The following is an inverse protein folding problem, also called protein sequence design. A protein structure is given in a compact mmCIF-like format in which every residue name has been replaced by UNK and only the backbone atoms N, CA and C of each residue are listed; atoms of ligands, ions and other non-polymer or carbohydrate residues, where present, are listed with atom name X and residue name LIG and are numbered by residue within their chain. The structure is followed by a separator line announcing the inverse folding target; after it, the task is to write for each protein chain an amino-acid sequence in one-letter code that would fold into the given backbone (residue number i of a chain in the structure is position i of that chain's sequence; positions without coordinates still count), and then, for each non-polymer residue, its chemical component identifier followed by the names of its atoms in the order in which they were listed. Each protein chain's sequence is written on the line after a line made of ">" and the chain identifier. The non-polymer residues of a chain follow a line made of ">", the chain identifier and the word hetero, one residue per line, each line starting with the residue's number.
data_IF_588010785150
#
_entry.id   IF_588010785150
#
_cell.length_a   1.000
_cell.length_b   1.000
_cell.length_c   1.000
_cell.angle_alpha   90.00
_cell.angle_beta   90.00
_cell.angle_gamma   90.00
#
_symmetry.space_group_name_H-M   'P 1'
#
loop_
_entity.id
_entity.type
_entity.pdbx_description
1 polymer ?
#
# COMPACT_ATOMS: atom_id res chain seq x y z
N UNK A 1 2.08 -21.82 20.38
CA UNK A 1 2.77 -20.77 20.00
C UNK A 1 1.58 -19.78 19.01
N UNK A 2 0.85 -18.52 19.72
CA UNK A 2 0.02 -17.71 19.15
C UNK A 2 0.29 -17.48 17.74
N UNK A 3 -0.07 -17.54 16.78
CA UNK A 3 -0.30 -16.91 15.36
C UNK A 3 -0.18 -15.38 15.02
N UNK A 4 0.61 -14.33 14.63
CA UNK A 4 0.57 -13.15 14.42
C UNK A 4 0.27 -12.47 12.89
N UNK A 5 -0.99 -11.87 12.88
CA UNK A 5 -1.37 -11.61 11.40
C UNK A 5 -0.50 -10.07 11.00
N UNK A 6 -0.10 -10.02 9.91
CA UNK A 6 0.55 -8.98 8.84
C UNK A 6 0.00 -8.55 7.97
N UNK A 7 -0.63 -6.88 7.90
CA UNK A 7 -1.54 -6.44 6.82
C UNK A 7 -0.17 -6.01 6.46
N UNK A 8 -0.27 -6.33 4.71
CA UNK A 8 0.51 -5.52 3.80
C UNK A 8 -0.01 -4.71 3.03
N UNK A 9 0.37 -3.80 3.39
CA UNK A 9 0.16 -2.33 2.27
C UNK A 9 0.92 -1.97 1.07
N UNK A 10 -0.02 -2.01 -0.15
CA UNK A 10 0.96 -2.21 -1.44
C UNK A 10 1.68 -0.66 -1.26
N UNK A 11 3.09 -0.53 -2.45
CA UNK A 11 3.14 0.65 -3.60
C UNK A 11 2.36 1.45 -3.98
N UNK A 12 2.50 2.40 -4.66
CA UNK A 12 1.72 3.33 -5.79
C UNK A 12 1.30 2.31 -6.89
N UNK A 13 0.19 2.03 -7.65
CA UNK A 13 -0.14 1.73 -8.27
C UNK A 13 0.46 -0.17 -8.52
N UNK A 14 0.70 -0.75 -7.25
CA UNK A 14 0.41 -1.86 -6.70
C UNK A 14 -0.68 -2.58 -6.36
N UNK A 15 -1.12 -3.64 -5.89
CA UNK A 15 -2.43 -4.55 -5.42
C UNK A 15 -1.84 -5.40 -4.51
N UNK A 16 -2.79 -6.15 -4.07
CA UNK A 16 -2.78 -7.14 -2.69
C UNK A 16 -1.55 -7.95 -3.24
N UNK A 17 -1.78 -8.41 -4.41
CA UNK A 17 -0.81 -9.70 -5.84
C UNK A 17 0.31 -9.19 -4.78
N UNK A 18 1.29 -8.39 -4.93
CA UNK A 18 2.73 -8.07 -4.45
C UNK A 18 3.17 -8.57 -3.21
N UNK A 19 1.93 -9.03 -2.40
CA UNK A 19 2.40 -9.83 -1.04
C UNK A 19 1.80 -11.48 -1.30
N UNK A 20 0.96 -11.62 -2.09
CA UNK A 20 0.43 -12.83 -2.25
C UNK A 20 1.68 -14.74 -2.16
N UNK A 21 2.20 -14.20 -2.54
CA UNK A 21 3.64 -15.12 -2.78
C UNK A 21 3.93 -14.91 -1.69
N UNK A 22 4.32 -14.22 -0.75
CA UNK A 22 4.36 -14.32 0.35
C UNK A 22 3.60 -15.22 1.67
N UNK A 23 2.31 -15.72 1.18
CA UNK A 23 1.80 -17.07 2.33
C UNK A 23 2.40 -18.00 2.21
N UNK A 24 3.00 -18.45 1.53
CA UNK A 24 4.18 -19.64 1.43
C UNK A 24 5.47 -19.29 1.40
N UNK A 25 6.12 -18.22 1.74
CA UNK A 25 7.73 -17.83 2.52
C UNK A 25 7.47 -17.74 3.43
N UNK A 26 6.86 -17.28 4.31
CA UNK A 26 7.01 -16.90 5.82
C UNK A 26 7.04 -17.84 6.51
N UNK A 27 7.18 -17.80 7.56
CA UNK A 27 7.28 -18.85 9.08
C UNK A 27 5.61 -18.89 8.68
N UNK A 28 5.62 -20.04 9.23
CA UNK A 28 3.93 -20.78 9.66
C UNK A 28 3.21 -19.82 10.92
N UNK A 29 3.70 -19.22 11.60
CA UNK A 29 3.37 -18.60 12.51
C UNK A 29 2.77 -16.99 12.31
N UNK A 30 3.37 -16.51 10.81
CA UNK A 30 3.09 -15.06 10.44
C UNK A 30 1.80 -15.47 9.60
N UNK A 31 0.52 -14.84 9.39
CA UNK A 31 -0.66 -15.10 8.38
C UNK A 31 -0.47 -13.52 7.96
N UNK A 32 -0.62 -13.95 6.42
CA UNK A 32 -0.29 -12.62 5.44
C UNK A 32 -1.46 -12.48 4.92
N UNK A 33 -1.47 -11.41 5.66
CA UNK A 33 -3.20 -10.00 5.32
C UNK A 33 -2.72 -8.90 4.07
N UNK A 34 -2.52 -9.41 2.40
CA UNK A 34 -2.06 -8.49 1.72
C UNK A 34 -3.66 -7.58 1.37
N UNK A 35 -4.15 -6.40 2.00
CA UNK A 35 -5.24 -5.16 1.63
C UNK A 35 -5.04 -4.80 0.44
N UNK A 36 -6.11 -4.99 -0.14
CA UNK A 36 -6.64 -4.33 -1.64
C UNK A 36 -7.16 -2.87 -1.55
N UNK A 37 -6.75 -2.25 -2.83
CA UNK A 37 -7.50 -1.01 -1.81
C UNK A 37 -8.03 -0.59 -3.76
N UNK A 38 -8.88 0.71 -3.54
CA UNK A 38 -10.13 0.43 -4.67
C UNK A 38 -9.15 1.03 -6.04
N UNK A 39 -10.17 0.47 -6.86
CA UNK A 39 -9.29 0.62 -8.05
C UNK A 39 -8.48 0.09 -8.64
N UNK A 40 -7.72 -1.17 -7.81
CA UNK A 40 -6.39 -2.38 -7.69
C UNK A 40 -6.76 -3.69 -7.61
N UNK A 41 -6.63 -4.62 -8.44
CA UNK A 41 -6.61 -5.79 -8.13
C UNK A 41 -8.53 -6.20 -8.20
N UNK A 42 -8.34 -6.89 -7.24
CA UNK A 42 -10.03 -7.60 -7.17
C UNK A 42 -10.98 -6.38 -6.98
N UNK A 43 -10.80 -5.29 -6.87
CA UNK A 43 -11.29 -3.79 -6.47
C UNK A 43 -11.47 -2.98 -7.85
N UNK A 44 -10.83 -3.59 -8.71
CA UNK A 44 -10.65 -2.39 -10.25
C UNK A 44 -12.04 -2.16 -10.38
N UNK A 45 -13.01 -2.49 -10.29
CA UNK A 45 -14.60 -1.83 -10.56
C UNK A 45 -15.14 -0.87 -9.96
N UNK A 46 -13.87 -0.57 -8.54
CA UNK A 46 -14.67 0.50 -7.10
C UNK A 46 -13.70 1.77 -7.65
N UNK A 47 -14.45 2.99 -8.22
CA UNK A 47 -13.40 4.39 -7.74
C UNK A 47 -12.38 4.63 -7.40
N UNK A 48 -11.86 5.17 -7.74
CA UNK A 48 -9.98 5.45 -7.11
C UNK A 48 -10.95 6.22 -5.95
N UNK A 49 -9.70 6.28 -4.86
CA UNK A 49 -10.05 7.09 -3.79
C UNK A 49 -9.29 8.99 -4.40
N UNK A 50 -9.97 9.83 -3.68
CA UNK A 50 -10.33 11.13 -4.35
C UNK A 50 -8.92 12.03 -3.20
N UNK A 51 -8.53 11.09 -2.34
CA UNK A 51 -7.98 12.09 -1.35
C UNK A 51 -7.39 11.00 -0.43
N UNK A 52 -6.19 11.04 0.35
CA UNK A 52 -5.72 10.22 1.35
C UNK A 52 -6.41 9.62 2.30
N UNK A 53 -7.34 10.50 3.00
CA UNK A 53 -8.12 10.40 3.86
C UNK A 53 -9.26 9.24 3.52
N UNK A 54 -10.03 9.35 2.60
CA UNK A 54 -10.77 8.71 1.84
C UNK A 54 -10.26 6.80 2.29
N UNK A 55 -8.47 6.71 1.06
CA UNK A 55 -8.56 5.32 1.79
C UNK A 55 -7.89 5.09 2.96
N UNK A 56 -7.61 5.55 4.29
CA UNK A 56 -7.19 5.52 5.36
C UNK A 56 -8.49 4.90 6.13
N UNK A 57 -10.00 5.73 5.40
CA UNK A 57 -10.91 5.34 6.21
C UNK A 57 -11.29 3.83 5.45
N UNK A 58 -11.27 3.48 4.28
CA UNK A 58 -11.42 2.30 3.82
C UNK A 58 -10.62 1.37 4.78
N UNK A 59 -9.41 1.36 4.35
CA UNK A 59 -8.24 0.19 5.12
C UNK A 59 -8.53 -0.11 6.69
N UNK A 60 -9.20 1.26 7.28
CA UNK A 60 -9.40 0.75 8.69
C UNK A 60 -10.45 0.35 8.51
N UNK A 61 -11.59 0.73 8.03
CA UNK A 61 -12.64 -0.20 7.53
C UNK A 61 -12.95 -1.91 7.03
N UNK A 62 -12.32 -2.48 6.48
CA UNK A 62 -11.65 -3.30 5.44
C UNK A 62 -10.77 -4.27 7.11
N UNK A 63 -9.78 -3.47 7.61
CA UNK A 63 -8.94 -3.99 8.47
C UNK A 63 -9.45 -4.47 10.27
N UNK A 64 -9.87 -3.56 11.02
CA UNK A 64 -10.34 -3.58 11.81
C UNK A 64 -11.56 -4.67 12.32
N UNK A 65 -11.90 -4.54 11.70
CA UNK A 65 -13.07 -5.77 11.86
C UNK A 65 -12.14 -7.60 11.52
N UNK A 66 -11.42 -7.45 10.68
CA UNK A 66 -10.82 -8.55 11.10
C UNK A 66 -9.24 -8.26 12.08
N UNK A 67 -9.69 -8.05 12.84
CA UNK A 67 -8.23 -7.97 13.82
C UNK A 67 -8.84 -9.12 14.92
N UNK A 68 -8.59 -9.92 15.11
CA UNK A 68 -8.57 -11.08 16.40
C UNK A 68 -7.62 -11.44 17.29
N UNK A 69 -6.93 -10.51 17.15
CA UNK A 69 -5.44 -11.38 18.12
C UNK A 69 -4.20 -10.25 18.20
N UNK A 70 -3.39 -10.63 18.16
CA UNK A 70 -2.03 -10.05 17.86
C UNK A 70 -1.62 -9.43 16.37
N UNK A 71 -1.26 -8.70 15.70
CA UNK A 71 -0.96 -7.62 14.34
C UNK A 71 0.01 -7.23 14.46
N UNK A 72 0.92 -6.90 13.16
CA UNK A 72 1.70 -5.78 12.97
C UNK A 72 0.75 -5.47 11.54
N UNK A 73 1.51 -4.21 11.25
CA UNK A 73 1.48 -3.29 9.59
C UNK A 73 2.81 -3.64 9.60
N UNK A 74 2.94 -3.43 7.49
CA UNK A 74 3.56 -3.50 6.89
C UNK A 74 3.45 -2.68 5.58
N UNK A 75 3.90 -1.66 5.32
CA UNK A 75 3.89 -0.94 4.23
C UNK A 75 5.29 -0.48 3.48
N UNK A 76 4.86 -0.30 2.29
CA UNK A 76 5.98 -1.01 0.83
C UNK A 76 5.40 0.98 0.39
N UNK A 77 6.55 1.87 -0.09
CA UNK A 77 6.37 3.05 -0.19
C UNK A 77 5.47 3.86 -0.18
N UNK A 78 4.84 4.31 -0.77
CA UNK A 78 3.54 4.90 -0.49
C UNK A 78 2.63 3.94 0.11
N UNK A 79 3.10 2.24 0.46
CA UNK A 79 1.94 1.79 1.30
C UNK A 79 2.58 2.38 2.90
N UNK A 80 3.50 2.60 2.98
CA UNK A 80 4.65 3.25 3.88
C UNK A 80 4.04 4.14 4.80
N UNK A 81 3.57 5.10 4.17
CA UNK A 81 2.59 6.41 4.52
C UNK A 81 1.42 6.06 4.67
N UNK A 82 0.35 5.02 3.63
CA UNK A 82 -0.22 4.49 4.04
C UNK A 82 -0.77 4.17 5.57
N UNK A 83 0.58 3.33 6.26
CA UNK A 83 0.55 2.50 7.11
C UNK A 83 0.76 3.68 8.78
N UNK A 84 1.45 4.38 8.27
CA UNK A 84 2.00 5.28 9.05
C UNK A 84 0.23 6.46 9.79
N UNK A 85 -0.27 6.97 8.61
CA UNK A 85 -1.67 7.41 9.17
C UNK A 85 -2.55 6.76 9.50
N UNK A 86 -2.71 4.78 8.94
CA UNK A 86 -3.91 4.85 9.87
C UNK A 86 -3.64 3.91 11.43
N UNK A 87 -1.74 4.22 11.32
CA UNK A 87 -1.91 4.18 12.75
C UNK A 87 -2.26 5.21 13.45
N UNK A 88 -1.85 6.34 12.91
CA UNK A 88 -2.63 7.87 13.74
C UNK A 88 -4.51 7.60 13.96
N UNK A 89 -5.12 6.89 12.84
CA UNK A 89 -6.52 6.36 13.10
C UNK A 89 -6.78 5.81 13.98
N UNK A 90 -6.21 4.78 14.06
CA UNK A 90 -6.23 3.75 14.81
C UNK A 90 -6.33 4.30 16.29
N UNK A 91 -5.11 4.96 16.77
CA UNK A 91 -5.33 5.89 17.98
C UNK A 91 -6.45 6.53 18.15
N UNK A 92 -6.85 7.35 17.38
CA UNK A 92 -7.61 8.47 17.21
C UNK A 92 -9.15 7.72 17.29
N UNK A 93 -9.40 6.66 17.04
CA UNK A 93 -10.45 5.99 17.05
C UNK A 93 -10.46 4.66 18.09
N UNK A 94 -9.76 5.04 19.20
CA UNK A 94 -8.98 3.86 20.29
C UNK A 94 -9.38 2.54 20.09
N UNK A 95 -8.71 2.27 18.70
CA UNK A 95 -8.86 0.88 18.27
C UNK A 95 -7.73 -0.07 18.92
N UNK A 96 -7.59 -1.33 18.90
CA UNK A 96 -6.21 -2.08 19.16
C UNK A 96 -5.64 -1.70 18.02
N UNK A 97 -4.03 -1.51 18.68
CA UNK A 97 -3.01 -1.10 18.54
C UNK A 97 -1.92 -2.42 17.61
N UNK A 98 -1.27 -1.90 16.75
CA UNK A 98 -0.59 -2.94 16.30
C UNK A 98 1.10 -3.28 17.45
N UNK A 99 1.65 -4.38 17.31
CA UNK A 99 2.47 -4.69 17.63
C UNK A 99 3.93 -4.13 17.15
N UNK A 100 3.93 -4.26 15.54
CA UNK A 100 5.19 -3.78 14.79
C UNK A 100 4.44 -2.68 14.02
N UNK A 101 5.31 -1.99 13.43
CA UNK A 101 5.05 -1.42 12.38
C UNK A 101 6.08 -1.39 11.72
N UNK A 102 6.22 -1.52 10.25
CA UNK A 102 7.41 -2.00 8.98
C UNK A 102 6.97 -0.99 7.93
N UNK A 103 8.02 0.00 7.82
CA UNK A 103 7.99 0.66 7.00
C UNK A 103 9.15 0.15 5.81
N UNK A 104 8.86 0.45 4.57
CA UNK A 104 9.84 -0.80 3.52
C UNK A 104 9.91 0.29 2.14
N UNK A 105 10.95 0.91 2.15
CA UNK A 105 11.28 1.75 0.61
C UNK A 105 10.95 2.60 0.59
N UNK A 106 10.78 3.40 1.67
CA UNK A 106 10.56 5.14 2.25
C UNK A 106 11.51 5.61 2.80
N UNK A 107 11.60 7.06 2.38
CA UNK A 107 12.14 7.85 3.41
C UNK A 107 11.38 8.45 4.50
N UNK A 108 11.53 8.58 5.89
CA UNK A 108 11.15 8.95 6.96
C UNK A 108 10.49 10.45 6.63
N UNK A 109 9.43 11.20 7.30
CA UNK A 109 8.96 11.79 7.09
C UNK A 109 9.47 13.30 7.14
N UNK A 110 10.09 13.23 8.04
CA UNK A 110 10.97 14.97 8.59
C UNK A 110 12.03 14.71 7.22
N UNK A 111 12.06 13.63 6.25
CA UNK A 111 13.09 13.76 5.34
C UNK A 111 13.11 14.80 4.29
N UNK A 112 13.73 15.46 3.49
CA UNK A 112 13.83 16.49 2.44
C UNK A 112 13.80 15.45 1.25
N UNK A 113 12.72 16.01 0.47
CA UNK A 113 12.46 15.64 -0.63
C UNK A 113 12.10 16.81 -1.66
N UNK A 114 13.48 16.10 -2.58
CA UNK A 114 13.51 17.12 -4.08
C UNK A 114 12.11 16.95 -4.46
N UNK A 115 11.04 16.87 -4.50
CA UNK A 115 9.44 16.57 -5.10
C UNK A 115 9.17 16.98 -6.39
N UNK A 116 8.95 16.15 -7.25
CA UNK A 116 8.57 16.19 -8.27
C UNK A 116 7.33 15.87 -8.02
N UNK A 117 6.21 16.83 -8.33
CA UNK A 117 5.15 16.72 -8.23
C UNK A 117 4.47 15.81 -9.45
N UNK A 118 4.52 14.52 -8.97
CA UNK A 118 3.98 13.75 -10.57
C UNK A 118 3.14 13.39 -10.93
N UNK A 119 1.58 14.01 -10.52
CA UNK A 119 0.46 13.76 -10.41
C UNK A 119 0.01 15.42 -10.88
N UNK A 120 1.02 16.05 -11.53
CA UNK A 120 0.82 17.48 -12.28
C UNK A 120 1.81 17.21 -13.58
N UNK A 121 2.55 16.02 -13.50
CA UNK A 121 3.21 15.66 -15.10
C UNK A 121 2.33 15.77 -16.03
N UNK A 122 2.43 15.77 -17.17
CA UNK A 122 1.96 15.18 -18.53
C UNK A 122 2.20 13.84 -18.66
N UNK A 123 0.82 12.80 -19.63
CA UNK A 123 1.33 11.60 -19.30
C UNK A 123 2.48 11.12 -19.81
N UNK A 124 2.93 12.04 -20.61
CA UNK A 124 4.50 11.33 -21.32
C UNK A 124 5.59 12.02 -20.46
N UNK A 125 5.58 12.82 -19.70
CA UNK A 125 6.51 13.26 -18.66
C UNK A 125 6.35 12.43 -16.72
N UNK A 126 4.95 11.76 -17.20
CA UNK A 126 4.77 10.93 -15.87
C UNK A 126 5.58 9.72 -16.19
N UNK A 127 4.84 9.11 -17.98
CA UNK A 127 5.59 7.83 -18.14
C UNK A 127 7.19 7.40 -18.13
N UNK A 128 7.84 8.70 -18.74
CA UNK A 128 9.31 8.85 -18.57
C UNK A 128 9.89 9.04 -17.17
N UNK A 129 9.51 9.37 -16.16
CA UNK A 129 9.38 9.86 -14.77
C UNK A 129 9.13 8.53 -13.97
N UNK A 130 8.43 7.71 -14.13
CA UNK A 130 7.90 6.33 -13.82
C UNK A 130 9.06 5.22 -13.86
N UNK A 131 9.00 5.17 -15.31
CA UNK A 131 10.26 4.64 -16.05
C UNK A 131 11.94 4.72 -15.41
N UNK A 132 12.08 5.91 -14.97
CA UNK A 132 13.27 6.41 -14.22
C UNK A 132 13.36 5.74 -12.91
N UNK A 133 12.19 5.92 -11.73
CA UNK A 133 12.05 5.30 -10.56
C UNK A 133 12.13 3.97 -10.73
N UNK A 134 12.39 2.98 -11.70
CA UNK A 134 12.23 1.64 -11.43
C UNK A 134 11.34 1.01 -11.00
N UNK A 135 11.00 -0.62 -11.11
CA UNK A 135 9.96 -1.08 -10.26
C UNK A 135 8.43 -1.09 -10.83
N UNK A 136 8.23 -0.51 -12.39
CA UNK A 136 7.64 -0.93 -13.37
C UNK A 136 7.77 -1.68 -14.09
N UNK A 137 7.90 -3.11 -15.18
CA UNK A 137 8.41 -3.55 -16.19
C UNK A 137 8.56 -2.78 -17.29
N UNK A 138 9.37 -2.65 -18.25
CA UNK A 138 9.27 -1.98 -19.68
C UNK A 138 8.21 -2.52 -20.27
N UNK A 139 7.84 -3.53 -20.40
CA UNK A 139 6.60 -4.17 -21.17
C UNK A 139 5.50 -3.46 -21.17
N UNK A 140 5.25 -2.63 -19.54
CA UNK A 140 4.17 -1.80 -19.23
C UNK A 140 4.16 -0.67 -20.03
N UNK A 141 5.28 -0.41 -20.39
CA UNK A 141 5.22 0.95 -21.29
C UNK A 141 5.25 1.14 -22.66
N UNK A 142 5.02 -0.53 -23.00
CA UNK A 142 5.24 -0.81 -24.08
C UNK A 142 3.67 -0.95 -24.97
N UNK A 143 2.44 -0.92 -23.85
CA UNK A 143 1.18 -1.64 -24.03
C UNK A 143 0.37 -0.14 -23.63
N UNK A 144 -0.01 0.69 -24.34
CA UNK A 144 -1.33 1.87 -23.99
C UNK A 144 -2.33 1.51 -23.17
N UNK A 145 -2.81 0.36 -23.22
CA UNK A 145 -3.96 -0.08 -22.48
C UNK A 145 -3.45 -0.97 -20.89
N UNK A 146 -2.63 -1.60 -20.82
CA UNK A 146 -1.98 -1.54 -19.40
C UNK A 146 -1.45 -0.20 -18.67
N UNK A 147 -0.89 0.71 -19.31
CA UNK A 147 -0.25 1.72 -19.29
C UNK A 147 -1.49 3.10 -18.49
N UNK A 148 -3.00 2.95 -19.31
CA UNK A 148 -4.00 3.41 -19.07
C UNK A 148 -4.36 3.62 -17.72
N UNK A 149 -4.15 2.13 -17.21
CA UNK A 149 -4.69 2.20 -15.65
C UNK A 149 -3.62 2.76 -14.56
N UNK A 150 -2.65 3.24 -14.99
CA UNK A 150 -1.92 4.11 -13.90
C UNK A 150 -2.63 5.20 -13.93
#
# INVERSE_FOLDING_TARGET
>A
MTSIKLFCLPHAGGSSIAFQGWKSKVIPLIKVCPIELKGRGIRSNESFYKNFEEAIDDIYNVLVPTIDGPYAILGHSMGSWLALELYYKLLQEEASLPLHMIFSGNKAPHSQRKEIIYHKLSNEEFRKAIQKIGGTSNKIFENQEIFSIF
#
